data_IF_526520656156
#
_entry.id   IF_526520656156
#
_cell.length_a   1.000
_cell.length_b   1.000
_cell.length_c   1.000
_cell.angle_alpha   90.00
_cell.angle_beta   90.00
_cell.angle_gamma   90.00
#
_symmetry.space_group_name_H-M   'P 1'
#
loop_
_entity.id
_entity.type
_entity.pdbx_description
1 polymer ?
#
# COMPACT_ATOMS: atom_id res chain seq x y z
N UNK A 1 12.17 3.05 25.54
CA UNK A 1 11.27 2.87 24.62
C UNK A 1 9.77 1.72 25.42
N UNK A 2 8.83 2.86 24.80
CA UNK A 2 7.44 1.76 25.11
C UNK A 2 7.42 0.96 24.02
N UNK A 3 7.52 -0.27 23.96
CA UNK A 3 6.74 -0.68 22.47
C UNK A 3 5.66 -0.11 22.21
N UNK A 4 5.97 0.34 21.18
CA UNK A 4 4.44 0.39 20.03
C UNK A 4 3.83 -1.32 19.68
N UNK A 5 2.84 -1.78 20.74
CA UNK A 5 2.61 -2.73 19.92
C UNK A 5 2.45 -3.47 18.59
N UNK A 6 3.42 -3.99 17.91
CA UNK A 6 3.64 -4.80 16.55
C UNK A 6 2.19 -5.62 16.33
N UNK A 7 1.18 -5.03 15.32
CA UNK A 7 0.32 -5.51 14.92
C UNK A 7 -0.51 -4.80 14.04
N UNK A 8 -2.30 -5.49 13.86
CA UNK A 8 -2.93 -4.60 12.98
C UNK A 8 -3.32 -3.32 13.50
N UNK A 9 -2.73 -2.28 12.99
CA UNK A 9 -3.32 -0.62 13.36
C UNK A 9 -4.53 -0.30 13.11
N UNK A 10 -5.60 0.07 14.22
CA UNK A 10 -6.80 1.16 13.90
C UNK A 10 -6.73 2.15 13.88
N UNK A 11 -6.46 3.34 12.07
CA UNK A 11 -6.19 4.45 12.33
C UNK A 11 -7.78 5.64 12.87
N UNK A 12 -8.97 4.72 13.58
CA UNK A 12 -9.49 5.61 14.10
C UNK A 12 -9.95 6.62 14.98
N UNK A 13 -8.49 6.41 15.95
CA UNK A 13 -8.02 7.03 16.79
C UNK A 13 -6.89 8.55 16.63
N UNK A 14 -6.21 7.95 15.28
CA UNK A 14 -5.52 8.79 15.14
C UNK A 14 -5.37 10.23 14.19
N UNK A 15 -4.10 10.95 14.27
CA UNK A 15 -4.72 12.73 13.50
C UNK A 15 -4.08 12.16 12.03
N UNK A 16 -4.96 12.44 11.20
CA UNK A 16 -5.00 12.53 9.82
C UNK A 16 -3.97 14.02 9.43
N UNK A 17 -2.60 13.74 9.01
CA UNK A 17 -1.73 14.75 8.86
C UNK A 17 -1.82 15.34 7.26
N UNK A 18 -2.01 14.35 6.20
CA UNK A 18 -1.94 14.58 4.88
C UNK A 18 -2.26 13.38 4.27
N UNK A 19 -2.45 13.50 2.75
CA UNK A 19 -3.10 12.26 1.89
C UNK A 19 -2.90 12.42 0.55
N UNK A 20 -1.94 11.53 -0.01
CA UNK A 20 -1.23 11.46 -1.39
C UNK A 20 -2.33 10.47 -2.32
N UNK A 21 -2.63 10.70 -3.31
CA UNK A 21 -3.06 9.72 -4.47
C UNK A 21 -2.49 9.54 -5.50
N UNK A 22 -2.28 8.77 -6.64
CA UNK A 22 -1.92 8.17 -7.78
C UNK A 22 -3.07 7.77 -8.35
N UNK A 23 -2.91 8.19 -9.62
CA UNK A 23 -4.18 7.68 -10.49
C UNK A 23 -2.99 7.47 -11.71
N UNK A 24 -2.96 6.68 -12.82
CA UNK A 24 -2.81 6.61 -13.79
C UNK A 24 -3.14 5.10 -14.78
N UNK A 25 -2.59 5.56 -16.36
CA UNK A 25 -2.88 4.05 -16.34
C UNK A 25 -1.29 3.05 -16.88
N UNK A 26 -1.04 1.90 -16.77
CA UNK A 26 -0.27 0.92 -17.02
C UNK A 26 0.68 0.90 -18.59
N UNK A 27 2.10 1.45 -18.57
CA UNK A 27 2.54 1.98 -19.76
C UNK A 27 2.86 0.61 -20.53
N UNK A 28 1.66 0.28 -21.83
CA UNK A 28 1.83 -1.48 -22.32
C UNK A 28 3.06 -0.83 -23.51
N UNK A 29 3.88 -0.10 -23.40
CA UNK A 29 4.42 -0.20 -24.66
C UNK A 29 5.28 -1.38 -24.36
N UNK A 30 5.97 -2.04 -23.45
CA UNK A 30 6.54 -3.12 -23.09
C UNK A 30 5.77 -4.09 -22.90
N UNK A 31 4.70 -4.26 -23.06
CA UNK A 31 3.60 -5.60 -22.80
C UNK A 31 4.01 -6.41 -23.73
N UNK A 32 4.48 -6.68 -24.94
CA UNK A 32 4.16 -7.21 -26.42
C UNK A 32 3.25 -8.06 -26.71
N UNK A 33 2.38 -8.79 -25.53
CA UNK A 33 1.35 -9.82 -26.07
C UNK A 33 -0.26 -9.74 -25.50
N UNK A 34 -1.27 -9.22 -25.33
CA UNK A 34 -1.92 -9.07 -24.59
C UNK A 34 -3.26 -10.50 -24.94
N UNK A 35 -3.75 -11.10 -24.40
CA UNK A 35 -4.93 -12.81 -24.38
C UNK A 35 -3.89 -13.62 -25.72
N UNK A 36 -3.09 -13.53 -25.52
CA UNK A 36 -2.18 -14.51 -26.45
C UNK A 36 -1.74 -13.83 -27.79
N UNK A 37 -2.25 -12.68 -27.77
CA UNK A 37 -1.60 -12.32 -29.34
C UNK A 37 -1.05 -10.73 -29.19
N UNK A 38 -0.13 -10.79 -30.37
CA UNK A 38 0.74 -9.28 -30.19
C UNK A 38 -0.44 -8.02 -29.52
N UNK A 39 0.36 -6.91 -28.80
CA UNK A 39 -0.51 -5.86 -28.94
C UNK A 39 -0.17 -4.76 -29.71
N UNK A 40 -1.46 -4.29 -30.61
CA UNK A 40 -1.84 -3.45 -31.60
C UNK A 40 -2.49 -2.40 -31.15
N UNK A 41 -3.21 -1.48 -31.87
CA UNK A 41 -4.24 -0.37 -31.32
C UNK A 41 -5.59 -1.32 -31.52
N UNK A 42 -5.98 -2.13 -31.84
CA UNK A 42 -7.32 -3.21 -32.10
C UNK A 42 -6.86 -4.02 -30.96
N UNK A 43 -5.91 -4.84 -30.66
CA UNK A 43 -6.16 -5.73 -29.23
C UNK A 43 -4.80 -5.17 -28.27
N UNK A 44 -5.26 -4.34 -27.54
CA UNK A 44 -4.58 -3.95 -26.22
C UNK A 44 -5.62 -3.58 -24.91
N UNK A 45 -5.44 -3.77 -24.14
CA UNK A 45 -6.08 -3.50 -22.78
C UNK A 45 -6.84 -2.45 -22.76
N UNK A 46 -7.97 -2.39 -22.29
CA UNK A 46 -8.91 -1.24 -22.75
C UNK A 46 -8.12 -0.08 -21.26
N UNK A 47 -8.81 1.07 -20.72
CA UNK A 47 -7.67 2.06 -20.06
C UNK A 47 -8.42 1.44 -18.83
N UNK A 48 -9.54 1.06 -19.00
CA UNK A 48 -10.14 0.42 -17.40
C UNK A 48 -9.07 -1.06 -16.85
N UNK A 49 -8.89 -1.76 -18.02
CA UNK A 49 -8.01 -3.17 -17.35
C UNK A 49 -6.17 -2.48 -16.89
N UNK A 50 -6.07 -1.07 -17.69
CA UNK A 50 -4.70 -0.51 -17.15
C UNK A 50 -4.41 0.26 -16.06
N UNK A 51 -5.76 0.33 -15.50
CA UNK A 51 -5.81 1.22 -14.36
C UNK A 51 -4.63 1.07 -13.26
N UNK A 52 -3.79 2.55 -12.86
CA UNK A 52 -2.88 1.98 -12.41
C UNK A 52 -3.40 2.68 -10.28
N UNK A 53 -3.59 2.90 -9.39
CA UNK A 53 -4.02 3.53 -8.49
C UNK A 53 -3.11 3.11 -7.01
N UNK A 54 -3.15 4.15 -6.00
CA UNK A 54 -3.06 3.80 -4.80
C UNK A 54 -2.77 5.32 -4.18
N UNK A 55 -4.18 5.04 -2.74
CA UNK A 55 -3.90 6.16 -1.29
C UNK A 55 -2.50 6.13 -0.76
N UNK A 56 -2.03 6.88 -0.63
CA UNK A 56 -0.91 7.01 0.93
C UNK A 56 -1.39 8.33 1.59
N UNK A 57 -1.73 7.57 3.35
CA UNK A 57 -2.50 8.50 3.78
C UNK A 57 -0.93 8.60 5.01
N UNK A 58 -0.69 9.65 5.84
CA UNK A 58 0.04 9.77 6.98
C UNK A 58 -0.85 9.93 8.16
N UNK A 59 -0.60 9.76 9.36
CA UNK A 59 -1.21 9.75 10.85
C UNK A 59 0.03 10.02 11.23
N UNK A 60 -0.36 10.92 12.67
CA UNK A 60 0.45 11.25 13.52
C UNK A 60 0.75 9.72 14.30
N UNK A 61 2.14 9.37 14.95
CA UNK A 61 2.22 8.53 16.65
C UNK A 61 1.63 9.48 17.84
N UNK A 62 0.79 8.81 18.16
CA UNK A 62 0.43 9.15 19.52
C UNK A 62 1.43 9.38 20.83
N UNK A 63 2.45 8.90 20.72
CA UNK A 63 3.67 8.04 21.75
C UNK A 63 5.06 8.99 21.50
N UNK A 64 5.23 9.75 20.23
CA UNK A 64 6.31 10.32 19.66
C UNK A 64 6.22 11.02 18.79
N UNK A 65 6.15 12.59 18.98
CA UNK A 65 5.76 13.29 18.19
C UNK A 65 7.16 13.26 16.78
N UNK A 66 7.86 12.79 16.89
CA UNK A 66 8.67 12.75 15.58
C UNK A 66 8.50 11.66 14.99
N UNK A 67 7.53 10.68 15.23
CA UNK A 67 7.50 9.73 14.30
C UNK A 67 5.86 9.47 13.62
N UNK A 68 5.81 9.30 12.31
CA UNK A 68 3.97 9.24 11.54
C UNK A 68 4.31 7.73 10.99
N UNK A 69 2.92 7.87 10.52
CA UNK A 69 2.30 5.90 10.09
C UNK A 69 2.28 6.55 8.57
N UNK A 70 2.70 5.95 8.24
CA UNK A 70 2.62 6.17 6.40
C UNK A 70 1.80 4.85 6.28
N UNK A 71 0.45 4.77 5.70
CA UNK A 71 -0.36 3.70 5.39
C UNK A 71 -0.62 3.96 3.95
N UNK A 72 -0.74 2.71 3.34
CA UNK A 72 -0.86 2.61 2.02
C UNK A 72 -1.83 1.78 1.48
N UNK A 73 -2.89 2.09 0.94
CA UNK A 73 -4.27 1.46 0.60
C UNK A 73 -4.89 1.41 -0.85
N UNK A 74 -5.67 1.22 -1.16
CA UNK A 74 -6.41 0.72 -2.45
C UNK A 74 -5.85 0.68 -3.92
N UNK A 75 -4.82 -0.21 -3.42
CA UNK A 75 -3.87 -0.28 -4.53
C UNK A 75 -4.53 -1.00 -5.76
N UNK A 76 -4.68 -0.16 -6.53
CA UNK A 76 -5.49 -0.85 -8.05
C UNK A 76 -3.92 -1.34 -9.04
N UNK A 77 -3.86 -2.42 -9.35
CA UNK A 77 -2.53 -2.46 -10.53
C UNK A 77 -3.24 -2.84 -11.72
N UNK A 78 -4.66 -3.51 -12.01
CA UNK A 78 -5.11 -4.35 -13.01
C UNK A 78 -6.41 -4.56 -12.96
N UNK A 79 -7.44 -3.55 -13.78
CA UNK A 79 -8.74 -4.03 -13.09
C UNK A 79 -9.89 -4.51 -14.09
N UNK A 80 -9.97 -5.91 -13.90
CA UNK A 80 -11.43 -6.63 -14.57
C UNK A 80 -10.97 -7.45 -15.69
N UNK A 81 -9.19 -7.86 -15.90
CA UNK A 81 -8.73 -8.45 -16.71
C UNK A 81 -7.55 -9.46 -16.43
N UNK A 82 -7.38 -10.64 -17.22
CA UNK A 82 -6.31 -11.42 -16.48
C UNK A 82 -4.90 -10.76 -17.55
N UNK A 83 -3.95 -10.69 -16.57
CA UNK A 83 -2.00 -10.85 -16.36
C UNK A 83 -1.37 -11.58 -16.47
N UNK A 84 -0.38 -11.66 -17.52
CA UNK A 84 0.34 -13.03 -17.11
C UNK A 84 1.66 -12.96 -17.67
N UNK A 85 2.88 -13.23 -16.94
CA UNK A 85 4.21 -13.31 -17.43
C UNK A 85 4.89 -12.21 -16.86
N UNK A 86 5.74 -11.18 -17.94
CA UNK A 86 6.18 -9.87 -17.49
C UNK A 86 5.46 -9.15 -17.72
N UNK A 87 4.23 -9.34 -18.52
CA UNK A 87 2.92 -8.53 -18.50
C UNK A 87 2.58 -8.04 -16.89
N UNK A 88 2.28 -9.08 -16.55
CA UNK A 88 1.93 -9.11 -14.78
C UNK A 88 2.91 -8.74 -13.75
N UNK A 89 4.29 -8.78 -14.19
CA UNK A 89 5.39 -8.11 -13.35
C UNK A 89 5.09 -6.53 -13.18
N UNK A 90 5.11 -6.11 -14.48
CA UNK A 90 4.91 -4.78 -14.69
C UNK A 90 3.85 -3.65 -13.50
N UNK A 91 2.85 -4.56 -13.05
CA UNK A 91 1.57 -3.63 -12.57
C UNK A 91 1.56 -3.44 -11.35
N UNK A 92 2.60 -4.33 -10.79
CA UNK A 92 2.93 -4.14 -9.12
C UNK A 92 3.70 -2.97 -8.91
N UNK A 93 3.24 -2.44 -7.27
CA UNK A 93 3.59 -1.21 -6.41
C UNK A 93 4.50 -1.77 -5.75
N UNK A 94 5.99 -1.52 -6.55
CA UNK A 94 7.34 -1.95 -6.07
C UNK A 94 8.70 -0.99 -5.33
N UNK A 95 7.80 0.09 -5.24
CA UNK A 95 8.55 1.18 -4.29
C UNK A 95 7.88 2.12 -3.77
N UNK A 96 8.38 3.39 -3.24
CA UNK A 96 7.55 4.64 -2.52
C UNK A 96 8.84 5.32 -2.38
N UNK A 97 9.37 6.33 -3.21
CA UNK A 97 10.67 7.22 -2.65
C UNK A 97 9.53 8.48 -2.16
N UNK A 98 10.37 8.91 -1.19
CA UNK A 98 9.68 9.84 0.11
C UNK A 98 10.67 10.90 0.43
N UNK A 99 10.09 12.11 -0.16
CA UNK A 99 10.99 13.41 -0.33
C UNK A 99 9.99 14.69 0.47
N UNK A 100 10.70 14.45 1.82
CA UNK A 100 9.69 15.51 3.02
C UNK A 100 10.20 16.51 3.26
N UNK A 101 9.52 17.72 3.39
CA UNK A 101 9.72 18.79 3.85
C UNK A 101 9.92 19.58 5.18
N UNK A 102 10.06 20.69 5.59
CA UNK A 102 9.80 21.47 6.49
C UNK A 102 10.04 22.93 6.52
N UNK A 103 9.87 23.95 7.08
CA UNK A 103 10.15 25.15 6.90
C UNK A 103 11.41 25.48 7.07
N UNK A 104 12.54 24.65 7.58
CA UNK A 104 14.06 24.64 7.46
C UNK A 104 14.97 23.55 6.46
N UNK A 105 14.04 23.12 5.67
CA UNK A 105 14.70 22.35 4.73
C UNK A 105 13.94 20.65 4.44
N UNK A 106 14.53 19.82 4.06
CA UNK A 106 14.55 18.52 3.33
C UNK A 106 14.49 17.94 5.08
N UNK A 107 13.57 16.68 5.40
CA UNK A 107 13.12 16.17 6.26
C UNK A 107 14.00 14.58 6.09
N UNK A 108 15.10 14.07 7.08
CA UNK A 108 15.29 12.98 7.09
C UNK A 108 14.84 12.00 7.99
N UNK A 109 14.30 10.85 6.63
CA UNK A 109 13.92 9.38 7.66
C UNK A 109 15.09 9.15 8.68
N UNK A 110 14.87 8.68 9.49
CA UNK A 110 16.00 8.14 10.43
C UNK A 110 15.81 6.72 11.09
N UNK A 111 14.23 6.09 10.62
CA UNK A 111 14.08 4.59 10.67
C UNK A 111 12.99 4.51 10.65
N UNK A 112 12.46 3.13 10.05
CA UNK A 112 11.14 2.56 9.76
C UNK A 112 10.83 1.40 10.31
N UNK A 113 10.05 1.53 10.82
CA UNK A 113 9.46 -0.17 11.51
C UNK A 113 8.49 -0.13 10.49
N UNK A 114 8.30 -1.76 10.24
CA UNK A 114 7.45 -2.46 9.15
C UNK A 114 6.73 -3.52 10.30
N UNK A 115 6.86 -3.22 11.40
CA UNK A 115 5.72 -4.39 12.16
C UNK A 115 4.43 -4.06 12.48
N UNK A 116 3.48 -2.72 11.55
CA UNK A 116 2.21 -2.84 11.33
C UNK A 116 1.48 -3.17 10.35
N UNK A 117 0.65 -3.60 9.88
CA UNK A 117 -0.59 -3.98 9.27
C UNK A 117 -2.03 -2.90 8.56
N UNK A 118 -2.27 -2.98 7.83
CA UNK A 118 -3.85 -2.53 7.59
C UNK A 118 -4.98 -4.09 8.08
N UNK A 119 -6.24 -3.22 8.95
CA UNK A 119 -6.93 -4.19 9.34
C UNK A 119 -7.38 -4.78 8.27
N UNK A 120 -7.77 -5.89 8.38
CA UNK A 120 -7.99 -7.39 7.67
C UNK A 120 -7.48 -7.44 6.20
N UNK A 121 -6.05 -7.53 6.23
CA UNK A 121 -5.10 -7.83 5.10
C UNK A 121 -4.80 -8.94 5.88
N UNK A 122 -4.90 -10.03 4.84
CA UNK A 122 -4.69 -11.56 4.72
C UNK A 122 -3.62 -11.38 2.98
N UNK A 123 -2.57 -12.28 3.56
CA UNK A 123 -1.52 -12.53 2.96
C UNK A 123 -2.33 -13.52 1.85
N UNK A 124 -2.07 -13.44 0.66
CA UNK A 124 -2.65 -14.19 -0.39
C UNK A 124 -1.26 -15.50 -1.04
N UNK A 125 -1.34 -16.94 -1.45
CA UNK A 125 -0.29 -17.58 -1.64
C UNK A 125 -0.72 -18.55 -1.20
N UNK A 126 0.74 -19.12 -0.49
CA UNK A 126 1.01 -20.68 0.10
C UNK A 126 1.18 -20.43 1.43
N UNK A 127 0.92 -19.17 2.34
CA UNK A 127 0.58 -19.13 3.70
C UNK A 127 -0.78 -18.34 3.84
N UNK A 128 -1.63 -18.73 3.79
CA UNK A 128 -3.12 -17.96 3.91
C UNK A 128 -3.41 -17.80 5.75
N UNK A 129 -3.25 -16.28 5.83
CA UNK A 129 -2.90 -15.85 7.47
C UNK A 129 -3.38 -14.16 7.44
N UNK A 130 -4.12 -13.81 8.17
CA UNK A 130 -4.20 -12.72 8.54
C UNK A 130 -2.50 -11.73 9.04
N UNK A 131 -2.62 -10.85 8.26
CA UNK A 131 -0.96 -9.90 8.28
C UNK A 131 -1.13 -9.13 9.87
N UNK A 132 -0.27 -9.33 10.66
CA UNK A 132 0.27 -8.45 11.41
C UNK A 132 1.29 -7.08 11.47
N UNK A 133 2.27 -7.51 10.13
CA UNK A 133 3.10 -6.85 9.86
C UNK A 133 3.02 -6.44 8.37
N UNK A 134 3.99 -5.84 7.32
CA UNK A 134 4.34 -5.10 6.47
C UNK A 134 5.53 -5.81 5.91
N UNK A 135 5.31 -7.25 5.80
CA UNK A 135 6.37 -8.22 5.47
C UNK A 135 6.97 -7.93 4.18
N UNK A 136 8.17 -8.40 4.01
CA UNK A 136 9.01 -7.49 2.07
C UNK A 136 9.23 -6.88 2.50
N UNK A 137 9.36 -5.62 3.09
CA UNK A 137 9.62 -4.47 2.54
C UNK A 137 11.29 -3.86 2.98
N UNK A 138 11.52 -3.01 2.19
CA UNK A 138 12.97 -2.46 3.48
C UNK A 138 12.98 -1.08 2.55
N UNK A 139 13.79 -0.54 3.32
CA UNK A 139 13.99 1.25 3.60
C UNK A 139 15.14 1.58 3.07
N UNK A 140 15.84 2.54 2.44
CA UNK A 140 16.85 3.09 2.05
C UNK A 140 17.10 3.89 1.08
N UNK A 141 18.17 5.00 1.85
CA UNK A 141 17.91 6.47 1.07
C UNK A 141 17.00 6.91 0.64
N UNK A 142 16.06 6.79 1.19
CA UNK A 142 14.73 7.82 0.69
C UNK A 142 13.24 6.72 0.54
N UNK A 143 13.80 5.74 0.11
CA UNK A 143 13.13 4.54 -0.27
C UNK A 143 12.20 3.89 0.12
N UNK A 144 10.76 3.33 0.02
CA UNK A 144 10.91 1.88 0.32
C UNK A 144 10.54 1.13 -0.67
N UNK A 145 11.29 -0.19 -0.62
CA UNK A 145 11.38 -1.29 -1.85
C UNK A 145 10.88 -2.05 -1.16
N UNK A 146 10.62 -3.25 -2.45
CA UNK A 146 10.32 -4.81 -1.67
C UNK A 146 11.65 -5.12 -1.81
N UNK A 147 12.03 -6.15 -0.85
CA UNK A 147 13.24 -6.66 -0.18
C UNK A 147 13.77 -7.79 -1.46
N UNK A 148 12.92 -8.54 -1.75
CA UNK A 148 13.40 -9.61 -3.52
C UNK A 148 12.35 -10.34 -4.19
N UNK A 149 12.90 -10.33 -5.09
CA UNK A 149 12.13 -11.12 -6.45
C UNK A 149 10.10 -11.30 -6.06
N UNK A 150 9.81 -9.89 -6.34
CA UNK A 150 8.06 -9.85 -6.50
C UNK A 150 7.23 -10.69 -5.71
N UNK A 151 8.03 -10.84 -4.57
CA UNK A 151 7.23 -11.76 -3.37
C UNK A 151 5.94 -11.22 -2.67
N UNK A 152 6.70 -9.93 -2.54
CA UNK A 152 6.12 -8.99 -1.52
C UNK A 152 5.80 -7.84 -1.96
N UNK A 153 4.78 -7.81 -3.13
CA UNK A 153 4.59 -6.21 -3.76
C UNK A 153 2.82 -6.41 -3.15
N UNK A 154 2.67 -4.89 -3.43
CA UNK A 154 1.11 -4.91 -3.17
C UNK A 154 0.11 -5.05 -4.37
N UNK A 155 -0.96 -4.98 -4.23
CA UNK A 155 -2.38 -5.44 -5.22
C UNK A 155 -3.49 -5.40 -4.52
N UNK A 156 -4.60 -4.80 -4.63
CA UNK A 156 -6.26 -5.54 -4.66
C UNK A 156 -6.70 -5.30 -6.15
N UNK A 157 -7.74 -6.62 -6.02
CA UNK A 157 -8.41 -6.84 -6.58
C UNK A 157 -8.64 -7.09 -8.49
N UNK A 158 -8.34 -7.46 -9.55
CA UNK A 158 -8.75 -7.97 -10.25
C UNK A 158 -8.21 -8.88 -11.56
N UNK A 159 -8.46 -9.74 -12.35
CA UNK A 159 -7.41 -11.02 -12.74
C UNK A 159 -5.60 -11.14 -12.95
N UNK A 160 -5.08 -11.52 -12.02
CA UNK A 160 -3.64 -11.70 -11.48
C UNK A 160 -2.85 -13.16 -11.97
N UNK A 161 -2.12 -13.53 -12.89
CA UNK A 161 -1.63 -15.17 -13.22
C UNK A 161 0.03 -15.02 -13.22
N UNK A 162 0.71 -15.56 -12.04
CA UNK A 162 1.90 -15.93 -11.65
C UNK A 162 2.48 -16.06 -10.10
N UNK A 163 3.86 -16.82 -10.34
CA UNK A 163 3.83 -17.68 -9.26
C UNK A 163 4.18 -17.53 -7.51
N UNK A 164 3.98 -16.33 -7.35
CA UNK A 164 3.88 -15.82 -5.68
C UNK A 164 3.79 -14.48 -5.86
N UNK A 165 2.96 -13.84 -5.60
CA UNK A 165 2.48 -12.64 -5.00
C UNK A 165 1.60 -12.33 -3.90
N UNK A 166 2.16 -11.90 -2.91
CA UNK A 166 1.07 -11.87 -1.35
C UNK A 166 1.00 -10.22 -1.86
N UNK A 167 -0.64 -10.48 -1.99
CA UNK A 167 -1.49 -9.39 -1.73
C UNK A 167 -1.50 -8.89 -0.56
N UNK A 168 -1.46 -7.43 -0.27
CA UNK A 168 -1.62 -6.57 0.96
C UNK A 168 -1.25 -5.11 1.05
N UNK A 169 -1.87 -4.38 1.33
CA UNK A 169 -1.05 -2.99 1.31
C UNK A 169 -0.32 -3.21 2.81
N UNK A 170 0.19 -1.76 2.80
CA UNK A 170 1.31 -1.44 4.14
C UNK A 170 0.70 -0.75 5.13
N UNK A 171 1.58 -0.68 5.90
CA UNK A 171 1.86 0.28 7.49
C UNK A 171 2.98 0.34 7.31
N UNK A 172 3.61 1.91 7.47
CA UNK A 172 5.11 1.99 7.92
C UNK A 172 5.13 2.79 9.26
N UNK A 173 5.93 2.66 9.98
CA UNK A 173 6.07 4.03 11.09
C UNK A 173 7.39 4.39 10.83
N UNK A 174 7.24 5.68 10.23
CA UNK A 174 8.57 6.58 9.76
C UNK A 174 9.05 7.04 10.79
N UNK A 175 10.72 7.11 11.29
CA UNK A 175 10.37 8.37 12.30
C UNK A 175 11.59 9.03 11.58
N UNK A 176 11.68 10.08 12.22
CA UNK A 176 11.61 11.53 11.19
C UNK A 176 12.56 11.97 12.19
N UNK A 177 14.01 12.82 11.81
CA UNK A 177 14.64 14.08 12.56
C UNK A 177 14.13 15.62 12.69
N UNK A 178 13.06 15.38 12.47
CA UNK A 178 12.15 16.86 13.17
C UNK A 178 10.70 15.93 13.36
N UNK A 179 10.01 16.77 14.14
CA UNK A 179 8.78 16.95 14.49
C UNK A 179 7.40 16.44 13.57
N UNK A 180 6.85 15.74 13.42
CA UNK A 180 5.33 15.57 12.30
C UNK A 180 4.96 16.59 12.69
N UNK A 181 4.80 17.93 13.34
CA UNK A 181 3.72 19.15 13.14
C UNK A 181 4.70 19.93 12.69
N UNK A 182 5.95 20.42 12.43
CA UNK A 182 6.85 21.33 11.50
C UNK A 182 6.80 20.69 10.07
N UNK A 183 6.43 19.79 9.37
CA UNK A 183 6.34 19.27 7.92
C UNK A 183 5.37 19.99 7.40
N UNK A 184 5.85 20.25 6.02
CA UNK A 184 5.56 21.28 4.97
C UNK A 184 5.02 20.10 3.82
N UNK A 185 3.80 19.80 4.13
CA UNK A 185 2.94 18.63 3.64
C UNK A 185 2.63 18.87 2.05
N UNK A 186 2.74 20.08 2.08
CA UNK A 186 2.49 21.00 0.32
C UNK A 186 3.41 21.18 -0.38
N UNK A 187 4.74 20.72 0.31
CA UNK A 187 6.18 20.98 -0.15
C UNK A 187 6.79 19.32 -0.25
N UNK A 188 5.89 18.20 0.48
CA UNK A 188 6.31 17.17 0.32
C UNK A 188 6.46 16.45 -1.23
N UNK A 189 6.71 15.43 -1.70
CA UNK A 189 7.04 14.49 -2.75
C UNK A 189 6.67 13.05 -2.35
N UNK A 190 6.04 12.64 -2.95
CA UNK A 190 6.07 11.21 -3.22
C UNK A 190 6.03 10.55 -4.70
N UNK A 191 6.85 9.83 -5.30
CA UNK A 191 6.80 8.89 -6.54
C UNK A 191 7.07 7.57 -5.73
N UNK A 192 5.39 7.03 -6.74
CA UNK A 192 4.98 5.17 -6.55
C UNK A 192 5.60 4.80 -7.64
N UNK A 193 6.99 3.56 -7.29
CA UNK A 193 7.49 2.80 -8.86
C UNK A 193 7.03 1.29 -8.63
N UNK A 194 6.32 1.51 -10.29
CA UNK A 194 5.75 -0.16 -10.53
C UNK A 194 6.57 -0.70 -11.28
N UNK A 195 6.38 -2.22 -11.01
CA UNK A 195 6.99 -2.75 -12.17
C UNK A 195 8.74 -2.83 -11.78
N UNK A 196 9.26 -3.02 -10.75
CA UNK A 196 10.92 -3.06 -10.47
C UNK A 196 11.62 -1.59 -10.94
N UNK A 197 10.94 -0.67 -11.34
CA UNK A 197 11.24 0.73 -12.13
C UNK A 197 10.92 0.74 -13.51
N UNK A 198 9.62 -0.28 -13.69
CA UNK A 198 9.35 0.52 -15.77
C UNK A 198 8.46 1.68 -15.44
N UNK A 199 8.03 2.31 -14.40
CA UNK A 199 6.71 3.40 -14.16
C UNK A 199 7.04 4.49 -12.91
N UNK A 200 7.24 5.06 -12.96
CA UNK A 200 7.26 6.15 -11.93
C UNK A 200 6.47 6.90 -11.65
N UNK A 201 5.89 7.45 -10.83
CA UNK A 201 4.40 8.12 -11.24
C UNK A 201 4.50 9.01 -9.68
N UNK A 202 3.98 10.46 -9.57
CA UNK A 202 4.12 10.90 -8.47
C UNK A 202 2.71 11.45 -8.17
N UNK A 203 2.82 10.64 -6.50
CA UNK A 203 1.07 11.33 -5.95
C UNK A 203 1.07 12.68 -5.67
N UNK A 204 -0.12 12.74 -6.06
CA UNK A 204 -0.69 14.11 -5.62
C UNK A 204 -1.50 14.30 -4.55
N UNK A 205 -0.77 15.72 -3.89
CA UNK A 205 -0.97 15.57 -2.18
C UNK A 205 -2.55 15.83 -2.74
N UNK A 206 -3.40 15.27 -1.60
CA UNK A 206 -4.64 15.93 -1.88
C UNK A 206 -5.55 16.50 -0.98
N UNK A 207 -4.55 16.71 0.22
CA UNK A 207 -4.86 17.43 1.55
C UNK A 207 -5.00 16.50 2.63
N UNK A 208 -5.63 16.77 3.76
CA UNK A 208 -5.67 16.11 5.16
C UNK A 208 -6.93 14.83 4.82
N UNK A 209 -6.80 13.49 4.86
CA UNK A 209 -7.53 12.82 4.54
C UNK A 209 -9.02 12.60 5.96
N UNK A 210 -9.78 12.41 4.89
CA UNK A 210 -11.07 12.18 6.11
C UNK A 210 -10.62 11.20 7.36
N UNK A 211 -10.97 11.43 8.33
CA UNK A 211 -10.97 10.81 9.79
C UNK A 211 -11.20 9.36 9.14
N UNK A 212 -10.45 8.47 9.29
CA UNK A 212 -10.72 7.06 9.13
C UNK A 212 -12.18 6.65 10.03
N UNK A 213 -13.04 6.23 8.86
CA UNK A 213 -13.94 5.51 9.76
C UNK A 213 -13.75 4.15 10.66
N UNK A 214 -14.34 4.46 11.77
CA UNK A 214 -13.71 3.73 13.11
C UNK A 214 -14.40 2.21 13.11
N UNK A 215 -13.54 1.62 12.68
CA UNK A 215 -13.71 -0.64 12.87
C UNK A 215 -14.70 -0.69 13.74
N UNK A 216 -16.66 -0.72 13.58
CA UNK A 216 -17.25 -0.67 14.81
C UNK A 216 -17.26 -2.37 13.86
N UNK A 217 -16.65 -3.31 14.77
CA UNK A 217 -16.72 -4.29 14.90
C UNK A 217 -18.15 -4.86 15.26
N UNK A 218 -19.22 -4.94 14.89
CA UNK A 218 -20.55 -5.71 15.63
C UNK A 218 -20.03 -6.72 15.50
N UNK A 219 -19.87 -7.51 17.10
CA UNK A 219 -19.64 -8.89 17.57
C UNK A 219 -21.61 -9.22 17.73
N UNK A 220 -21.62 -10.02 16.73
CA UNK A 220 -22.60 -10.41 16.50
C UNK A 220 -23.16 -11.52 17.49
N UNK A 221 -23.99 -11.41 18.47
CA UNK A 221 -24.03 -12.90 19.82
C UNK A 221 -24.26 -13.92 18.81
N UNK A 222 -23.64 -14.92 18.51
CA UNK A 222 -24.00 -16.52 17.13
C UNK A 222 -24.67 -16.65 18.94
N UNK A 223 -26.27 -16.48 19.26
CA UNK A 223 -26.60 -17.43 19.93
C UNK A 223 -26.73 -18.74 19.28
N UNK A 224 -25.83 -19.91 19.91
CA UNK A 224 -25.71 -21.03 19.82
C UNK A 224 -27.27 -21.56 19.43
N UNK A 225 -27.72 -22.38 18.37
CA UNK A 225 -28.85 -23.23 18.24
C UNK A 225 -28.99 -24.13 19.02
N UNK A 226 -29.48 -24.76 20.49
CA UNK A 226 -29.19 -25.74 21.05
C UNK A 226 -30.12 -26.78 20.23
N UNK A 227 -29.86 -26.98 19.34
CA UNK A 227 -31.04 -28.10 18.92
C UNK A 227 -30.37 -29.29 19.79
N UNK A 228 -31.47 -29.40 20.34
CA UNK A 228 -31.59 -30.61 21.49
C UNK A 228 -32.44 -32.23 20.84
N UNK A 229 -32.06 -33.29 19.94
CA UNK A 229 -32.18 -34.05 19.75
C UNK A 229 -32.04 -34.96 20.67
N UNK A 230 -33.14 -35.92 21.46
CA UNK A 230 -32.69 -37.15 21.80
C UNK A 230 -34.28 -37.46 21.89
N UNK A 231 -35.02 -38.77 20.91
CA UNK A 231 -35.16 -39.96 21.45
C UNK A 231 -36.29 -39.99 21.89
#
# INVERSE_FOLDING_TARGET
MADADAGIIDFGGRVPLASFEVEDLVDISQLGSWNGAPVTPDNQPSAYHRRLHASLDFFSDETDASQVFLRVSNVVSTQGAWWGGSAFINTLLTSIDLALAAGDGEVGITGVNFDYANPGQSLLGTEVGSLESTLGWQYGTGRLSTASSWTYAFAEFGGVTGGTIQEGGGVFLLGLDHYASSLDWSAASLTLGYGLGNQFLVAQNTGVPAPAAALIALAAPMFATHRRRRA
#
